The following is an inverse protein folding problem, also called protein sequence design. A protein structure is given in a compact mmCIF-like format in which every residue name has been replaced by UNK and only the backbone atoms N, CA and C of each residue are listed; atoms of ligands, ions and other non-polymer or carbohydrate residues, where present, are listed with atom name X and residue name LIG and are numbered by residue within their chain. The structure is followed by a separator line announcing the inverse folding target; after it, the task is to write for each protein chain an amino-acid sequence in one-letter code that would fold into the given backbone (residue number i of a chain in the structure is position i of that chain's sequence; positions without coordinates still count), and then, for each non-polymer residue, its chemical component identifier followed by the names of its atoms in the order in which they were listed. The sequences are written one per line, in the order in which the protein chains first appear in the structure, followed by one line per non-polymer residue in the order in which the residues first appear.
data_IF_229393621600
#
_entry.id   IF_229393621600
#
_cell.length_a   1.000
_cell.length_b   1.000
_cell.length_c   1.000
_cell.angle_alpha   90.00
_cell.angle_beta   90.00
_cell.angle_gamma   90.00
#
_symmetry.space_group_name_H-M   'P 1'
#
loop_
_entity.id
_entity.type
_entity.pdbx_description
1 polymer ?
#
# COMPACT_ATOMS: atom_id res chain seq x y z
N UNK A 1 -11.84 8.65 5.16
CA UNK A 1 -10.33 8.12 5.35
C UNK A 1 -10.55 6.90 5.18
N UNK A 2 -9.45 5.88 4.50
CA UNK A 2 -9.45 4.74 5.04
C UNK A 2 -9.35 4.49 6.31
N UNK A 3 -9.30 3.45 6.80
CA UNK A 3 -9.25 2.75 8.31
C UNK A 3 -9.07 1.78 8.12
N UNK A 4 -8.77 1.21 9.82
CA UNK A 4 -7.99 0.04 10.10
C UNK A 4 -9.16 -1.02 9.89
N UNK A 5 -10.18 -0.99 10.25
CA UNK A 5 -11.69 -1.86 10.13
C UNK A 5 -11.56 -1.71 7.99
N UNK A 6 -11.58 -1.00 7.48
CA UNK A 6 -11.44 -1.44 5.86
C UNK A 6 -10.48 -2.40 6.08
N UNK A 7 -9.09 -2.16 6.25
CA UNK A 7 -7.87 -2.90 6.06
C UNK A 7 -8.65 -4.13 6.19
N UNK A 8 -8.87 -4.63 7.99
CA UNK A 8 -9.01 -6.08 8.13
C UNK A 8 -10.45 -6.75 7.35
N UNK A 9 -11.10 -5.94 6.92
CA UNK A 9 -12.67 -6.30 6.02
C UNK A 9 -11.96 -6.68 4.88
N UNK A 10 -10.60 -6.38 3.65
CA UNK A 10 -9.89 -7.13 3.38
C UNK A 10 -9.27 -8.25 3.60
N UNK A 11 -8.77 -7.98 4.85
CA UNK A 11 -8.47 -9.79 5.16
C UNK A 11 -9.19 -10.72 5.21
N UNK A 12 -10.58 -10.24 6.20
CA UNK A 12 -11.58 -11.28 6.10
C UNK A 12 -12.34 -11.68 4.71
N UNK A 13 -12.20 -11.02 3.61
CA UNK A 13 -12.44 -11.34 2.31
C UNK A 13 -11.77 -12.18 1.75
N UNK A 14 -10.71 -11.94 2.20
CA UNK A 14 -9.18 -12.86 1.62
C UNK A 14 -8.94 -13.95 2.21
N UNK A 15 -9.24 -14.38 3.87
CA UNK A 15 -8.91 -15.13 4.42
C UNK A 15 -10.33 -16.18 4.19
N UNK A 16 -11.29 -15.76 4.00
CA UNK A 16 -13.42 -16.59 3.99
C UNK A 16 -12.57 -17.30 2.58
N UNK A 17 -12.63 -16.67 1.85
CA UNK A 17 -12.29 -16.78 0.50
C UNK A 17 -11.20 -18.20 0.30
N UNK A 18 -10.33 -17.90 0.94
CA UNK A 18 -8.88 -19.21 0.71
C UNK A 18 -9.85 -20.11 1.49
N UNK A 19 -10.36 -20.00 2.75
CA UNK A 19 -10.70 -21.00 3.68
C UNK A 19 -12.44 -21.94 3.35
N UNK A 20 -12.73 -21.09 2.43
CA UNK A 20 -13.95 -21.74 2.10
C UNK A 20 -15.15 -21.21 3.40
N UNK A 21 -15.16 -19.92 4.20
CA UNK A 21 -15.97 -20.12 4.64
C UNK A 21 -17.13 -18.65 4.78
N UNK A 22 -17.91 -18.35 5.30
CA UNK A 22 -18.49 -17.31 5.27
C UNK A 22 -18.18 -15.89 6.04
N UNK A 23 -18.09 -14.71 4.93
CA UNK A 23 -17.60 -13.84 5.37
C UNK A 23 -18.41 -12.77 6.38
N UNK A 24 -17.73 -12.29 6.88
CA UNK A 24 -18.47 -11.05 8.18
C UNK A 24 -18.90 -9.26 6.97
N UNK A 25 -19.95 -9.11 7.13
CA UNK A 25 -19.65 -8.29 6.44
C UNK A 25 -19.24 -6.95 7.13
N UNK A 26 -18.72 -5.82 6.51
CA UNK A 26 -17.70 -4.39 6.41
C UNK A 26 -18.50 -3.54 7.69
N UNK A 27 -19.93 -3.69 7.92
CA UNK A 27 -20.69 -3.36 9.17
C UNK A 27 -20.01 -4.29 10.37
N UNK A 28 -20.16 -4.84 10.35
CA UNK A 28 -19.54 -6.23 11.12
C UNK A 28 -18.81 -6.13 11.82
N UNK A 29 -17.32 -5.86 10.43
CA UNK A 29 -16.07 -5.81 10.97
C UNK A 29 -16.11 -4.41 11.66
N UNK A 30 -16.43 -3.24 11.55
CA UNK A 30 -17.03 -1.86 12.11
C UNK A 30 -17.06 -1.89 13.29
N UNK A 31 -18.13 -2.80 13.99
CA UNK A 31 -19.12 -2.62 14.88
C UNK A 31 -18.16 -3.59 15.84
N UNK A 32 -17.25 -4.48 15.34
CA UNK A 32 -16.64 -5.65 16.39
C UNK A 32 -15.45 -4.68 16.68
N UNK A 33 -14.49 -4.37 15.99
CA UNK A 33 -13.78 -3.32 15.92
C UNK A 33 -13.59 -2.58 16.78
N UNK A 34 -14.92 -1.49 16.85
CA UNK A 34 -15.36 -0.65 17.47
C UNK A 34 -15.09 -1.38 19.68
N UNK A 35 -15.94 -2.39 19.23
CA UNK A 35 -15.23 -3.52 20.37
C UNK A 35 -14.45 -3.88 21.04
N UNK A 36 -13.56 -4.12 19.99
CA UNK A 36 -12.26 -4.49 20.19
C UNK A 36 -11.41 -4.12 21.69
N UNK A 37 -10.85 -4.58 22.61
CA UNK A 37 -10.06 -3.82 23.51
C UNK A 37 -8.61 -3.50 23.07
N UNK A 38 -8.25 -2.50 22.54
CA UNK A 38 -6.64 -1.85 21.72
C UNK A 38 -6.10 -1.91 23.06
N UNK A 39 -5.14 -3.01 23.88
CA UNK A 39 -4.32 -2.11 24.91
C UNK A 39 -4.39 -2.35 26.41
N UNK A 40 -5.27 -3.61 26.47
CA UNK A 40 -4.99 -3.88 27.90
C UNK A 40 -4.60 -4.72 28.74
N UNK A 41 -3.36 -4.91 28.17
CA UNK A 41 -2.73 -6.38 28.08
C UNK A 41 -1.46 -5.97 29.01
N UNK A 42 -1.03 -4.53 28.72
CA UNK A 42 0.02 -3.67 29.20
C UNK A 42 0.16 -3.40 30.70
N UNK A 43 -1.24 -3.29 31.63
CA UNK A 43 -1.30 -3.05 32.72
C UNK A 43 -1.45 -4.23 33.81
N UNK A 44 -1.48 -5.80 33.53
CA UNK A 44 -1.59 -6.65 34.19
C UNK A 44 -0.35 -7.35 34.51
N UNK A 45 0.75 -7.12 33.28
CA UNK A 45 2.26 -7.91 33.73
C UNK A 45 3.20 -7.50 34.67
N UNK A 46 2.81 -5.81 34.90
CA UNK A 46 3.79 -5.30 36.19
C UNK A 46 3.40 -5.46 37.50
N UNK A 47 2.33 -6.07 37.88
CA UNK A 47 2.05 -6.30 39.08
C UNK A 47 2.88 -7.97 39.80
N UNK A 48 2.96 -9.03 38.88
CA UNK A 48 3.90 -9.83 39.18
C UNK A 48 4.91 -9.76 39.66
N UNK A 49 5.83 -8.96 38.69
CA UNK A 49 7.50 -9.14 38.81
C UNK A 49 7.90 -8.37 40.50
N UNK A 50 7.43 -7.70 41.15
CA UNK A 50 7.21 -6.67 42.37
C UNK A 50 7.10 -7.71 43.55
N UNK A 51 6.97 -8.87 43.25
CA UNK A 51 6.28 -9.83 44.40
C UNK A 51 7.75 -10.82 44.71
N UNK A 52 9.01 -10.83 43.76
CA UNK A 52 10.09 -11.99 43.34
C UNK A 52 11.81 -11.21 44.17
N UNK A 53 11.81 -10.02 44.29
CA UNK A 53 12.98 -9.57 44.20
C UNK A 53 13.48 -9.51 45.34
N UNK A 54 12.45 -10.15 46.34
CA UNK A 54 12.97 -9.58 48.13
C UNK A 54 13.09 -10.82 48.77
N UNK A 55 14.21 -11.58 47.88
CA UNK A 55 15.66 -12.52 49.05
C UNK A 55 16.77 -12.87 48.89
N UNK A 56 17.85 -12.70 49.23
CA UNK A 56 19.06 -13.23 49.40
C UNK A 56 20.00 -12.11 48.44
N UNK A 57 21.37 -12.17 48.79
CA UNK A 57 21.95 -12.21 49.96
C UNK A 57 23.19 -11.59 49.59
N UNK A 58 23.69 -11.08 50.27
CA UNK A 58 24.84 -10.66 51.15
C UNK A 58 26.50 -11.19 50.46
N UNK A 59 27.32 -10.13 50.32
CA UNK A 59 28.91 -10.42 51.09
C UNK A 59 30.04 -9.98 50.03
N UNK A 60 30.67 -8.86 49.27
CA UNK A 60 31.97 -8.85 49.41
C UNK A 60 33.62 -9.54 49.38
N UNK A 61 34.80 -9.14 49.29
CA UNK A 61 35.19 -8.92 48.32
C UNK A 61 36.42 -8.86 47.33
N UNK A 62 37.26 -8.40 46.28
CA UNK A 62 38.88 -8.27 46.33
C UNK A 62 39.11 -8.49 44.80
N UNK A 63 40.06 -7.42 43.68
CA UNK A 63 41.07 -7.15 43.91
C UNK A 63 41.34 -6.75 41.92
N UNK A 64 42.00 -5.41 41.87
CA UNK A 64 42.93 -4.57 41.27
C UNK A 64 42.88 -4.33 39.77
N UNK A 65 42.53 -3.22 39.40
CA UNK A 65 43.01 -2.66 38.56
C UNK A 65 44.38 -2.59 37.73
N UNK A 66 44.17 -2.27 36.11
CA UNK A 66 43.80 -0.95 35.31
C UNK A 66 44.39 -1.88 33.66
N UNK A 67 43.70 -1.19 32.74
CA UNK A 67 44.23 -0.54 31.39
C UNK A 67 43.15 -0.41 30.11
N UNK A 68 43.49 0.15 29.47
CA UNK A 68 43.15 0.76 28.24
C UNK A 68 42.12 0.82 27.56
N UNK A 69 41.62 2.18 26.99
CA UNK A 69 41.16 2.08 26.17
C UNK A 69 41.73 2.23 24.71
N UNK A 70 41.38 1.74 23.49
CA UNK A 70 40.46 3.48 22.10
C UNK A 70 39.36 3.27 21.61
N UNK A 71 38.51 4.05 21.30
CA UNK A 71 37.93 4.14 20.37
C UNK A 71 39.15 4.70 19.19
N UNK A 72 38.38 4.90 17.96
CA UNK A 72 37.36 4.68 17.05
C UNK A 72 37.87 4.38 15.36
N UNK A 73 37.64 3.94 14.71
CA UNK A 73 37.63 3.98 13.29
C UNK A 73 36.76 3.32 12.04
N UNK A 74 36.39 4.13 11.28
CA UNK A 74 35.61 3.61 10.27
C UNK A 74 36.50 3.35 8.78
N UNK A 75 36.69 2.82 7.65
CA UNK A 75 36.66 3.03 6.29
C UNK A 75 35.66 2.56 5.57
N UNK A 76 35.20 3.11 4.73
CA UNK A 76 35.13 4.05 3.31
C UNK A 76 35.09 3.19 2.03
N UNK A 77 34.00 3.54 1.42
CA UNK A 77 33.24 3.44 -0.14
C UNK A 77 34.80 3.13 -1.03
N UNK A 78 34.25 2.58 -1.72
CA UNK A 78 34.82 2.34 -3.18
C UNK A 78 33.98 1.98 -4.38
N UNK A 79 34.06 2.93 -5.26
CA UNK A 79 33.70 2.79 -6.61
C UNK A 79 35.44 1.97 -7.59
N UNK A 80 35.10 0.68 -8.22
CA UNK A 80 35.82 0.94 -9.68
C UNK A 80 34.91 0.62 -10.79
N UNK A 81 34.76 0.91 -12.01
CA UNK A 81 34.50 0.15 -13.11
C UNK A 81 35.65 -0.44 -14.11
N UNK A 82 35.24 -0.87 -15.06
CA UNK A 82 35.67 -1.66 -16.05
C UNK A 82 36.78 -2.80 -16.79
N UNK A 83 35.59 -4.10 -16.81
CA UNK A 83 36.02 -4.41 -18.79
C UNK A 83 37.42 -5.61 -18.40
N UNK A 84 35.92 -6.55 -19.07
CA UNK A 84 37.19 -7.45 -20.20
C UNK A 84 35.80 -8.40 -20.93
N UNK A 85 36.16 -8.39 -21.83
CA UNK A 85 35.19 -9.12 -23.36
C UNK A 85 35.64 -10.39 -23.12
N UNK A 86 34.41 -11.03 -23.65
CA UNK A 86 34.57 -12.23 -24.75
C UNK A 86 33.11 -12.42 -25.27
N UNK A 87 32.92 -12.66 -26.07
CA UNK A 87 31.66 -12.98 -27.23
C UNK A 87 31.24 -14.38 -27.41
N UNK A 88 30.18 -15.08 -27.18
CA UNK A 88 29.41 -15.39 -28.35
C UNK A 88 27.67 -15.37 -28.46
N UNK A 89 27.23 -15.01 -29.71
CA UNK A 89 25.86 -14.55 -30.42
C UNK A 89 24.93 -15.93 -29.96
N UNK A 90 23.61 -15.39 -30.09
CA UNK A 90 22.20 -16.28 -30.34
C UNK A 90 21.31 -15.09 -30.53
N UNK A 91 20.45 -15.31 -31.53
CA UNK A 91 19.22 -14.39 -31.66
C UNK A 91 17.95 -14.56 -30.86
N UNK A 92 17.18 -13.57 -30.66
CA UNK A 92 15.62 -13.49 -30.28
C UNK A 92 15.52 -11.86 -31.11
N UNK A 93 14.75 -11.31 -31.70
CA UNK A 93 13.71 -12.26 -31.88
C UNK A 93 12.22 -10.75 -31.19
N UNK A 94 12.56 -9.70 -31.88
CA UNK A 94 11.46 -8.33 -31.35
C UNK A 94 9.82 -9.07 -31.91
N UNK A 95 9.15 -9.26 -30.77
CA UNK A 95 7.67 -9.26 -31.09
C UNK A 95 6.95 -8.73 -30.26
N UNK A 96 6.76 -7.22 -30.69
CA UNK A 96 5.15 -6.82 -30.21
C UNK A 96 4.46 -7.31 -30.59
N UNK A 97 2.93 -7.86 -30.27
CA UNK A 97 1.45 -7.82 -30.56
C UNK A 97 0.77 -6.78 -30.08
N UNK A 98 0.53 -5.82 -31.11
CA UNK A 98 -0.66 -5.32 -31.53
C UNK A 98 -1.70 -6.08 -31.86
N UNK A 99 -3.15 -6.45 -31.15
CA UNK A 99 -3.74 -6.64 -31.66
C UNK A 99 -5.51 -5.96 -31.20
N UNK A 100 -6.03 -5.07 -32.21
CA UNK A 100 -7.22 -4.95 -32.16
C UNK A 100 -8.11 -5.85 -32.45
N UNK A 101 -9.50 -5.91 -31.30
CA UNK A 101 -10.88 -6.35 -32.14
C UNK A 101 -12.00 -5.78 -30.88
N UNK A 102 -12.70 -4.76 -31.48
CA UNK A 102 -13.35 -4.43 -31.01
C UNK A 102 -14.53 -5.07 -30.46
N UNK A 103 -15.30 -4.70 -29.26
CA UNK A 103 -16.94 -4.82 -28.85
C UNK A 103 -16.59 -3.66 -27.96
N UNK A 104 -17.89 -2.89 -28.01
CA UNK A 104 -18.63 -1.73 -27.33
C UNK A 104 -18.72 -2.32 -25.69
N UNK A 105 -18.54 -1.36 -25.22
CA UNK A 105 -19.36 -1.43 -23.53
C UNK A 105 -18.10 -0.28 -22.91
N UNK A 106 -18.85 0.72 -21.95
CA UNK A 106 -17.83 1.38 -21.16
C UNK A 106 -16.45 1.67 -20.80
N UNK A 107 -16.45 2.67 -19.43
CA UNK A 107 -15.10 3.07 -19.62
C UNK A 107 -14.68 2.28 -18.78
N UNK A 108 -14.12 1.12 -17.81
CA UNK A 108 -13.69 0.65 -17.29
C UNK A 108 -12.39 0.50 -17.40
N UNK A 109 -11.76 1.46 -16.54
CA UNK A 109 -10.08 2.02 -15.97
C UNK A 109 -9.99 1.08 -15.78
N UNK A 110 -9.35 -0.32 -15.71
CA UNK A 110 -8.30 -0.60 -14.42
C UNK A 110 -7.03 -0.13 -15.02
N UNK A 111 -6.50 0.42 -13.91
CA UNK A 111 -5.18 1.11 -14.07
C UNK A 111 -3.82 -0.01 -13.03
N UNK A 112 -3.09 0.01 -13.93
CA UNK A 112 -2.16 -1.31 -13.08
C UNK A 112 -0.61 -0.17 -13.12
N UNK A 113 -0.45 -0.33 -11.79
CA UNK A 113 0.90 0.76 -11.29
C UNK A 113 1.97 -0.22 -11.12
N UNK A 114 3.45 0.04 -12.11
CA UNK A 114 4.45 -0.65 -12.12
C UNK A 114 4.96 -0.96 -10.28
N UNK A 115 5.84 -2.17 -10.39
CA UNK A 115 6.35 -2.19 -9.23
C UNK A 115 7.73 -1.70 -8.47
N UNK A 116 7.19 -0.88 -7.48
CA UNK A 116 8.78 -0.38 -6.60
C UNK A 116 8.51 0.75 -5.86
N UNK A 117 7.57 0.07 -4.79
CA UNK A 117 7.22 0.97 -3.57
C UNK A 117 7.16 0.88 -2.06
N UNK A 118 8.27 1.24 -1.64
CA UNK A 118 8.39 0.89 -0.26
C UNK A 118 7.79 2.39 0.78
N UNK A 119 6.80 2.39 1.33
CA UNK A 119 6.34 3.35 2.37
C UNK A 119 6.97 3.06 3.73
N UNK A 120 8.00 3.85 4.25
CA UNK A 120 8.56 4.11 5.36
C UNK A 120 8.29 5.33 6.16
N UNK A 121 7.68 4.67 7.31
CA UNK A 121 6.88 5.98 8.19
C UNK A 121 7.07 5.33 9.44
N UNK A 122 7.63 6.55 10.60
CA UNK A 122 8.07 6.07 11.90
C UNK A 122 6.34 6.34 12.77
N UNK A 123 6.37 5.31 13.61
CA UNK A 123 5.22 5.89 14.89
C UNK A 123 5.57 6.90 15.61
N UNK A 124 4.71 8.15 15.73
CA UNK A 124 4.44 9.18 17.03
C UNK A 124 3.68 8.62 17.99
N UNK A 125 4.71 8.80 19.08
CA UNK A 125 3.87 8.69 20.34
C UNK A 125 2.57 9.13 20.64
N UNK A 126 1.63 7.94 21.62
CA UNK A 126 0.24 8.46 21.56
C UNK A 126 0.02 9.10 22.85
N UNK A 127 -0.81 9.95 23.23
CA UNK A 127 -1.27 10.79 24.41
C UNK A 127 -2.49 10.52 24.10
N UNK A 128 -4.02 10.73 25.12
CA UNK A 128 -4.87 10.05 25.07
C UNK A 128 -5.78 10.66 24.71
N UNK A 129 -6.83 10.47 24.55
CA UNK A 129 -8.88 10.73 24.49
C UNK A 129 -8.47 12.30 23.39
N UNK A 130 -9.66 11.99 23.20
CA UNK A 130 -10.31 12.89 21.78
C UNK A 130 -11.35 12.16 21.41
N UNK A 131 -12.43 13.16 21.96
CA UNK A 131 -13.54 13.02 21.94
C UNK A 131 -14.57 13.05 20.38
N UNK A 132 -15.16 11.88 20.10
CA UNK A 132 -15.80 11.98 18.86
C UNK A 132 -16.10 13.43 18.54
N UNK A 133 -15.78 13.98 17.32
CA UNK A 133 -16.32 14.17 16.17
C UNK A 133 -16.27 13.56 15.00
N UNK A 134 -17.42 12.71 14.96
CA UNK A 134 -17.68 11.95 14.18
C UNK A 134 -17.74 12.88 12.87
N UNK A 135 -17.11 12.65 11.78
CA UNK A 135 -16.87 12.92 10.61
C UNK A 135 -17.54 11.88 9.51
N UNK A 136 -18.12 12.67 8.84
CA UNK A 136 -19.42 11.84 7.87
C UNK A 136 -18.62 10.50 7.65
N UNK A 137 -19.35 9.56 7.74
CA UNK A 137 -19.08 8.12 7.43
C UNK A 137 -18.80 8.28 5.59
N UNK A 138 -17.49 7.78 5.46
CA UNK A 138 -17.63 6.95 3.93
C UNK A 138 -17.96 6.02 3.98
N UNK A 139 -19.14 5.94 3.01
CA UNK A 139 -19.67 4.70 2.47
C UNK A 139 -19.74 4.48 1.22
N UNK A 140 -18.97 5.07 0.22
CA UNK A 140 -18.68 5.14 -1.21
C UNK A 140 -16.73 5.62 -1.37
N UNK A 141 -16.58 5.11 -2.19
CA UNK A 141 -15.00 6.12 -2.76
C UNK A 141 -14.37 4.74 -3.63
N UNK A 142 -13.78 6.04 -5.00
CA UNK A 142 -12.71 5.42 -5.50
C UNK A 142 -11.67 4.28 -4.83
N UNK A 143 -11.29 3.40 -5.00
CA UNK A 143 -10.33 2.60 -4.20
C UNK A 143 -9.16 1.91 -4.86
N UNK A 144 -8.16 1.86 -4.06
CA UNK A 144 -6.92 0.69 -4.18
C UNK A 144 -6.89 -0.18 -3.40
N UNK A 145 -6.55 -1.60 -3.54
CA UNK A 145 -6.43 -2.08 -2.24
C UNK A 145 -4.89 -2.95 -2.93
N UNK A 146 -3.69 -2.95 -2.28
CA UNK A 146 -2.12 -3.10 -2.18
C UNK A 146 -2.28 -4.20 -1.28
N UNK A 147 -1.58 -5.28 -1.22
CA UNK A 147 -0.62 -6.58 -0.78
C UNK A 147 0.27 -6.38 -1.14
N UNK A 148 1.23 -6.22 0.14
CA UNK A 148 2.43 -6.49 0.54
C UNK A 148 3.37 -7.55 1.37
N UNK A 149 4.06 -8.17 0.93
CA UNK A 149 4.99 -8.96 1.85
C UNK A 149 5.76 -8.13 2.35
N UNK A 150 5.77 -8.77 4.07
CA UNK A 150 6.86 -7.90 4.93
C UNK A 150 8.05 -9.32 5.47
N UNK A 151 8.82 -8.47 5.09
CA UNK A 151 10.04 -9.25 5.31
C UNK A 151 10.26 -9.02 7.16
N UNK A 152 10.60 -10.94 7.39
CA UNK A 152 10.94 -10.11 8.75
C UNK A 152 12.74 -10.11 8.72
N UNK A 153 13.26 -9.77 7.87
CA UNK A 153 14.62 -9.37 8.30
C UNK A 153 15.05 -7.87 9.00
N UNK A 154 16.26 -7.27 9.61
CA UNK A 154 16.19 -6.20 10.41
C UNK A 154 15.88 -5.50 10.03
N UNK A 155 15.94 -4.83 8.15
CA UNK A 155 15.80 -3.81 7.57
C UNK A 155 14.20 -3.49 7.34
N UNK A 156 13.29 -4.93 7.79
CA UNK A 156 11.92 -4.00 7.89
C UNK A 156 10.82 -3.93 6.19
N UNK A 157 11.79 -4.59 5.09
CA UNK A 157 11.38 -4.48 3.50
C UNK A 157 9.94 -4.34 2.98
N UNK A 158 9.10 -3.86 3.25
CA UNK A 158 7.93 -4.53 2.20
C UNK A 158 8.14 -4.64 0.91
N UNK A 159 7.34 -5.73 0.14
CA UNK A 159 7.46 -5.73 -1.40
C UNK A 159 6.11 -6.14 -2.11
N UNK A 160 5.92 -4.98 -2.71
CA UNK A 160 4.33 -5.47 -3.81
C UNK A 160 4.12 -6.69 -4.11
N UNK A 161 2.95 -7.36 -3.57
CA UNK A 161 2.53 -8.64 -3.77
C UNK A 161 1.13 -8.27 -4.60
N UNK A 162 0.64 -7.75 -4.35
CA UNK A 162 -0.51 -7.44 -5.29
C UNK A 162 -1.21 -6.01 -5.51
N UNK A 163 -1.94 -5.56 -6.34
CA UNK A 163 -2.30 -4.28 -6.33
C UNK A 163 -3.01 -3.75 -7.32
N UNK A 164 -4.54 -3.43 -6.91
CA UNK A 164 -5.65 -3.46 -8.17
C UNK A 164 -6.59 -2.70 -7.44
N UNK A 165 -7.71 -1.43 -8.24
CA UNK A 165 -8.42 -0.22 -8.28
C UNK A 165 -9.36 -0.04 -9.09
N UNK A 166 -9.76 1.07 -8.02
CA UNK A 166 -10.50 1.83 -9.40
C UNK A 166 -11.02 3.05 -9.34
N UNK A 167 -11.14 4.05 -10.12
CA UNK A 167 -11.27 5.46 -10.61
C UNK A 167 -13.56 5.48 -10.14
N UNK A 168 -14.13 4.47 -10.70
CA UNK A 168 -15.87 4.64 -9.86
C UNK A 168 -15.44 4.62 -8.53
N UNK A 169 -16.56 5.58 -8.40
CA UNK A 169 -16.85 5.68 -7.18
C UNK A 169 -17.84 4.47 -6.69
N UNK A 170 -17.49 3.10 -6.17
CA UNK A 170 -18.10 1.97 -5.38
C UNK A 170 -18.38 2.58 -3.99
N UNK A 171 -19.43 1.41 -3.41
CA UNK A 171 -19.69 1.08 -2.43
C UNK A 171 -18.91 0.78 -1.54
N UNK A 172 -18.00 1.00 0.37
CA UNK A 172 -16.91 0.73 0.43
C UNK A 172 -17.36 -1.19 0.69
N UNK A 173 -18.22 -1.74 0.91
CA UNK A 173 -18.66 -2.67 1.54
C UNK A 173 -18.30 -4.01 -0.11
N UNK A 174 -18.83 -3.59 -0.92
CA UNK A 174 -18.89 -4.02 -2.79
C UNK A 174 -17.32 -4.10 -2.59
N UNK A 175 -16.91 -2.81 -3.20
CA UNK A 175 -16.04 -2.29 -3.69
C UNK A 175 -14.70 -3.32 -2.61
N UNK A 176 -14.34 -2.29 -1.39
CA UNK A 176 -13.49 -3.21 -0.90
C UNK A 176 -13.02 -4.62 -1.24
N UNK A 177 -14.21 -5.72 -0.80
CA UNK A 177 -14.47 -7.37 -0.88
C UNK A 177 -13.54 -7.93 -2.02
N UNK A 178 -14.41 -6.77 -3.14
CA UNK A 178 -13.89 -6.86 -4.72
C UNK A 178 -12.60 -7.19 -4.87
N UNK A 179 -12.14 -6.04 -5.33
CA UNK A 179 -10.44 -5.48 -4.66
C UNK A 179 -9.31 -6.01 -4.05
N UNK A 180 -10.12 -6.39 -2.91
CA UNK A 180 -9.12 -7.65 -2.02
C UNK A 180 -9.22 -8.90 -2.58
N UNK A 181 -9.88 -9.04 -3.38
CA UNK A 181 -10.05 -10.19 -4.06
C UNK A 181 -9.02 -10.36 -5.20
N UNK A 182 -9.45 -9.03 -5.76
CA UNK A 182 -8.69 -9.04 -7.80
C UNK A 182 -7.52 -8.65 -7.59
N UNK A 183 -7.20 -7.99 -6.09
CA UNK A 183 -5.25 -7.67 -6.04
C UNK A 183 -4.86 -8.69 -5.79
N UNK A 184 -5.50 -9.63 -4.79
CA UNK A 184 -4.79 -10.67 -3.92
C UNK A 184 -4.63 -11.94 -5.60
N UNK A 185 -5.88 -12.59 -5.82
CA UNK A 185 -6.10 -13.33 -7.03
C UNK A 185 -5.82 -13.42 -8.23
N UNK A 186 -5.80 -12.28 -8.65
CA UNK A 186 -6.58 -11.95 -10.22
C UNK A 186 -5.17 -10.80 -10.65
N UNK A 187 -4.51 -10.28 -9.81
CA UNK A 187 -3.27 -9.55 -10.22
C UNK A 187 -2.13 -10.07 -11.22
N UNK A 188 -2.27 -10.03 -12.37
CA UNK A 188 -1.53 -11.39 -13.65
C UNK A 188 -0.21 -10.92 -13.18
N UNK A 189 0.60 -9.83 -12.63
CA UNK A 189 1.71 -9.63 -12.15
C UNK A 189 2.67 -10.69 -11.27
N UNK A 190 1.28 -11.19 -10.69
CA UNK A 190 1.80 -12.22 -9.44
C UNK A 190 1.00 -13.54 -9.54
N UNK A 191 1.79 -14.12 -8.83
CA UNK A 191 0.36 -15.96 -8.83
C UNK A 191 -0.67 -15.55 -7.24
N UNK A 192 -1.44 -16.28 -7.77
CA UNK A 192 -2.66 -15.88 -6.58
C UNK A 192 -2.28 -15.87 -5.18
N UNK A 193 -2.69 -14.99 -4.49
CA UNK A 193 -1.73 -15.57 -2.80
C UNK A 193 -2.10 -16.58 -2.14
N UNK A 194 -1.34 -17.22 -1.77
CA UNK A 194 -1.81 -18.98 -0.93
C UNK A 194 -1.72 -18.75 0.86
N UNK A 195 -2.73 -19.69 1.52
CA UNK A 195 -2.87 -19.37 2.86
C UNK A 195 -1.76 -19.61 3.49
N UNK A 196 -0.70 -19.88 3.16
CA UNK A 196 0.72 -20.12 4.01
C UNK A 196 1.43 -18.76 3.88
N UNK A 197 1.12 -17.79 3.07
CA UNK A 197 1.46 -16.53 2.77
C UNK A 197 1.35 -15.65 3.74
N UNK A 198 0.01 -15.83 4.33
CA UNK A 198 -1.09 -14.53 4.80
C UNK A 198 -0.06 -14.30 5.87
N UNK A 199 0.49 -15.11 7.05
CA UNK A 199 1.73 -14.63 8.36
C UNK A 199 2.34 -13.35 7.27
N UNK A 200 2.72 -13.36 6.66
CA UNK A 200 3.56 -12.53 5.91
C UNK A 200 3.22 -10.99 5.09
N UNK A 201 1.83 -10.67 5.46
CA UNK A 201 0.87 -9.76 4.23
C UNK A 201 0.95 -8.64 5.31
N UNK A 202 1.10 -7.53 4.84
CA UNK A 202 -0.07 -6.47 5.18
C UNK A 202 -0.70 -6.17 4.07
N UNK A 203 -2.23 -5.60 4.28
CA UNK A 203 -2.96 -4.68 3.36
C UNK A 203 -2.83 -2.93 3.51
N UNK A 204 -2.87 -2.67 2.74
CA UNK A 204 -2.91 -1.34 2.12
C UNK A 204 -4.42 -0.68 1.56
N UNK A 205 -5.24 -0.07 1.97
CA UNK A 205 -6.67 0.49 1.25
C UNK A 205 -6.34 1.94 1.31
N UNK A 206 -6.31 2.15 -0.39
CA UNK A 206 -6.46 3.65 -0.44
C UNK A 206 -7.82 4.11 -0.89
N UNK A 207 -8.57 5.06 0.04
CA UNK A 207 -9.38 5.93 -0.78
C UNK A 207 -9.35 6.91 -1.59
N UNK A 208 -9.89 6.91 -2.72
CA UNK A 208 -9.32 8.39 -3.08
C UNK A 208 -10.39 9.59 -2.99
N UNK A 209 -9.68 10.77 -3.01
CA UNK A 209 -10.87 11.92 -2.27
C UNK A 209 -10.15 13.29 -2.88
N UNK A 210 -10.99 14.34 -2.94
CA UNK A 210 -10.75 15.78 -3.44
C UNK A 210 -10.44 15.78 -4.67
N UNK A 211 -10.98 15.33 -6.01
CA UNK A 211 -11.03 15.60 -7.48
C UNK A 211 -11.34 16.49 -7.57
N UNK A 212 -10.62 17.24 -8.00
CA UNK A 212 -10.76 18.64 -8.70
C UNK A 212 -10.17 18.64 -9.98
N UNK A 213 -10.78 19.59 -11.19
CA UNK A 213 -10.27 19.80 -12.35
C UNK A 213 -9.25 20.85 -12.08
N UNK A 214 -8.00 20.82 -12.87
CA UNK A 214 -6.69 21.70 -12.97
C UNK A 214 -7.11 22.37 -13.37
N UNK A 215 -6.91 23.55 -13.59
CA UNK A 215 -6.96 25.25 -14.04
C UNK A 215 -5.45 25.00 -15.87
N UNK A 216 -4.68 24.16 -15.73
CA UNK A 216 -3.81 23.52 -16.87
C UNK A 216 -3.23 22.41 -16.41
N UNK A 217 -2.38 21.88 -17.39
CA UNK A 217 -1.58 20.33 -17.01
C UNK A 217 -0.93 20.82 -16.20
N UNK A 218 0.13 21.78 -15.70
CA UNK A 218 1.12 21.84 -14.20
C UNK A 218 0.11 22.13 -12.90
N UNK A 219 -0.86 22.18 -13.09
CA UNK A 219 -1.72 22.68 -11.73
C UNK A 219 -2.32 21.79 -10.88
N UNK A 220 -0.48 21.19 -10.14
CA UNK A 220 -1.03 19.88 -9.42
C UNK A 220 0.13 20.12 -8.38
N UNK A 221 0.44 19.12 -7.58
CA UNK A 221 1.78 19.36 -6.34
C UNK A 221 2.13 17.98 -6.71
N UNK A 222 3.41 17.82 -7.29
CA UNK A 222 4.38 16.67 -6.58
C UNK A 222 4.54 16.06 -5.09
N UNK A 223 4.26 14.11 -5.46
CA UNK A 223 4.36 13.70 -4.37
C UNK A 223 2.82 14.01 -3.17
N UNK A 224 1.61 15.04 -3.70
CA UNK A 224 0.50 15.49 -2.70
C UNK A 224 -0.64 14.73 -3.64
N UNK A 225 -0.44 14.99 -5.10
CA UNK A 225 -1.62 14.65 -5.96
C UNK A 225 -1.54 13.93 -7.17
N UNK A 226 -2.47 12.86 -7.42
CA UNK A 226 -2.74 12.02 -8.38
C UNK A 226 -3.30 12.90 -9.41
N UNK A 227 -2.98 12.48 -10.42
CA UNK A 227 -3.77 12.64 -11.86
C UNK A 227 -4.06 11.79 -12.72
N UNK A 228 -5.45 12.21 -13.41
CA UNK A 228 -6.33 11.88 -14.14
C UNK A 228 -6.21 12.40 -15.38
N UNK A 229 -5.71 12.46 -16.29
CA UNK A 229 -5.74 12.95 -18.16
C UNK A 229 -6.44 12.46 -18.74
N UNK A 230 -7.02 12.82 -19.69
CA UNK A 230 -7.99 12.81 -20.96
C UNK A 230 -7.52 13.98 -21.85
N UNK A 231 -7.41 13.60 -22.87
CA UNK A 231 -7.28 14.14 -24.15
C UNK A 231 -7.44 13.83 -25.80
N UNK A 232 -7.79 14.28 -26.99
CA UNK A 232 -8.05 14.44 -27.80
C UNK A 232 -6.89 14.09 -28.59
N UNK A 233 -6.12 12.73 -29.88
CA UNK A 233 -5.66 13.23 -30.79
C UNK A 233 -5.57 11.80 -32.22
N UNK A 234 -5.20 12.26 -33.20
CA UNK A 234 -5.81 11.30 -34.30
C UNK A 234 -7.14 11.02 -34.32
N UNK A 235 -8.34 11.28 -33.96
CA UNK A 235 -9.71 11.41 -34.00
C UNK A 235 -10.19 10.54 -32.48
N UNK A 236 -9.22 10.21 -32.15
CA UNK A 236 -9.45 9.13 -30.86
C UNK A 236 -9.33 9.46 -29.26
N UNK A 237 -10.38 9.41 -28.42
CA UNK A 237 -9.84 9.69 -26.78
C UNK A 237 -9.12 9.18 -26.20
N UNK A 238 -8.18 9.64 -25.52
CA UNK A 238 -6.55 8.79 -24.67
C UNK A 238 -7.18 9.24 -23.48
N UNK A 239 -6.38 8.65 -22.43
CA UNK A 239 -6.71 9.09 -21.04
C UNK A 239 -5.85 8.15 -19.78
N UNK A 240 -5.22 8.27 -19.30
CA UNK A 240 -4.03 7.68 -18.14
C UNK A 240 -4.15 8.24 -16.96
N UNK A 241 -4.01 7.73 -15.62
CA UNK A 241 -3.93 8.01 -14.35
C UNK A 241 -2.54 7.30 -13.70
N UNK A 242 -1.97 8.22 -12.81
CA UNK A 242 -1.33 8.19 -11.72
C UNK A 242 -1.52 8.58 -10.34
N UNK A 243 -1.09 7.75 -9.29
CA UNK A 243 -1.44 7.53 -7.64
C UNK A 243 -0.34 9.16 -7.39
N UNK A 244 -0.19 9.92 -6.23
CA UNK A 244 0.29 11.16 -5.92
C UNK A 244 1.88 10.21 -5.81
N UNK A 245 2.11 8.71 -5.46
CA UNK A 245 3.42 8.80 -5.05
C UNK A 245 4.59 8.58 -6.60
N UNK A 246 3.58 8.09 -7.59
CA UNK A 246 4.73 7.50 -8.90
C UNK A 246 5.51 8.39 -9.46
N UNK A 247 4.55 10.00 -9.39
CA UNK A 247 6.32 10.92 -9.84
C UNK A 247 7.16 10.96 -9.12
N UNK A 248 7.17 11.23 -7.93
CA UNK A 248 8.36 10.83 -6.91
C UNK A 248 9.02 9.50 -6.89
N UNK A 249 8.72 8.96 -7.27
CA UNK A 249 9.47 7.15 -6.75
C UNK A 249 9.96 7.10 -8.05
N UNK A 250 9.76 7.95 -9.28
CA UNK A 250 10.61 7.94 -10.55
C UNK A 250 11.49 9.22 -10.83
N UNK A 251 11.69 10.03 -9.89
CA UNK A 251 12.35 11.55 -10.09
C UNK A 251 11.77 12.12 -11.14
N UNK A 252 10.74 12.19 -11.54
CA UNK A 252 10.13 12.74 -12.59
C UNK A 252 9.85 14.19 -12.28
N UNK A 253 9.82 15.51 -12.97
CA UNK A 253 9.19 16.83 -12.57
C UNK A 253 8.03 16.38 -13.15
N UNK A 254 7.01 18.17 -13.01
CA UNK A 254 5.96 17.62 -13.25
C UNK A 254 5.47 17.37 -15.25
N UNK A 255 6.37 18.12 -16.09
CA UNK A 255 6.45 18.22 -17.55
C UNK A 255 6.22 16.50 -17.47
N UNK A 256 7.66 16.01 -17.03
CA UNK A 256 8.07 14.47 -17.48
C UNK A 256 6.61 13.93 -17.21
N UNK A 257 6.06 13.78 -15.68
CA UNK A 257 4.94 13.29 -15.22
C UNK A 257 3.69 13.47 -16.21
N UNK A 258 3.64 14.37 -16.71
CA UNK A 258 2.18 14.57 -18.01
C UNK A 258 2.94 14.09 -19.15
N UNK A 259 3.75 14.50 -19.76
CA UNK A 259 4.56 13.08 -20.93
C UNK A 259 4.66 11.63 -20.93
N UNK A 260 4.81 11.46 -19.19
CA UNK A 260 4.79 9.78 -19.21
C UNK A 260 3.04 9.50 -18.76
N UNK A 261 2.56 10.17 -18.64
CA UNK A 261 0.85 9.91 -18.71
C UNK A 261 0.06 9.97 -19.86
N UNK A 262 0.57 10.51 -20.88
CA UNK A 262 0.17 10.83 -22.24
C UNK A 262 0.80 9.63 -23.24
N UNK A 263 2.30 9.12 -22.66
CA UNK A 263 2.77 7.46 -23.56
C UNK A 263 1.94 6.79 -22.81
N UNK A 264 2.20 6.56 -21.45
CA UNK A 264 0.94 5.05 -20.93
C UNK A 264 -0.48 5.27 -21.34
N UNK A 265 -1.06 6.44 -21.82
CA UNK A 265 -2.46 6.96 -22.85
C UNK A 265 -2.27 6.24 -23.98
N UNK A 266 -1.27 6.16 -23.90
CA UNK A 266 -1.04 5.82 -26.26
C UNK A 266 -0.41 6.57 -27.59
N UNK A 267 -0.08 7.71 -26.32
CA UNK A 267 0.16 9.07 -27.32
C UNK A 267 2.08 8.84 -27.76
N UNK A 268 1.88 9.03 -29.12
CA UNK A 268 3.93 9.27 -29.72
C UNK A 268 4.02 9.73 -29.82
N UNK A 269 3.83 11.38 -29.90
CA UNK A 269 4.35 12.24 -30.44
C UNK A 269 5.45 13.06 -29.62
N UNK A 270 5.49 13.74 -30.42
CA UNK A 270 7.12 14.57 -30.21
C UNK A 270 7.14 15.13 -28.53
N UNK A 271 7.88 14.80 -27.40
CA UNK A 271 8.38 15.15 -26.05
C UNK A 271 7.87 16.47 -25.96
N UNK A 272 8.04 17.44 -26.76
CA UNK A 272 8.23 19.22 -27.29
C UNK A 272 7.03 20.13 -27.23
N UNK A 273 6.21 18.65 -28.02
CA UNK A 273 4.89 19.14 -28.23
C UNK A 273 3.65 18.89 -27.64
N UNK A 274 4.09 18.57 -26.41
CA UNK A 274 2.99 17.66 -25.54
C UNK A 274 1.83 18.57 -25.08
N UNK A 275 1.90 19.96 -25.08
CA UNK A 275 1.07 21.22 -24.78
C UNK A 275 0.07 21.94 -25.95
N UNK A 276 0.96 21.32 -27.50
CA UNK A 276 -0.10 21.67 -28.35
C UNK A 276 -0.83 20.51 -28.48
N UNK A 277 -1.00 19.68 -27.72
CA UNK A 277 -2.42 18.58 -27.91
C UNK A 277 -3.71 19.05 -27.20
N UNK A 278 -4.65 19.52 -28.52
CA UNK A 278 -5.70 20.06 -27.69
C UNK A 278 -6.35 18.86 -26.97
N UNK A 279 -7.45 20.09 -25.86
CA UNK A 279 -8.50 19.12 -25.25
C UNK A 279 -7.84 18.42 -24.07
N UNK A 280 -6.48 18.76 -23.82
CA UNK A 280 -6.29 17.78 -22.37
C UNK A 280 -6.30 18.36 -20.78
N UNK A 281 -6.98 17.51 -20.71
CA UNK A 281 -8.25 17.72 -19.19
C UNK A 281 -7.05 17.12 -18.55
N UNK A 282 -6.76 17.98 -17.16
CA UNK A 282 -6.45 17.36 -15.99
C UNK A 282 -7.57 17.39 -15.18
N UNK A 283 -7.27 16.28 -13.85
CA UNK A 283 -8.00 15.89 -13.17
C UNK A 283 -7.23 15.56 -11.68
N UNK A 284 -6.75 16.42 -10.70
CA UNK A 284 -5.97 15.78 -9.98
C UNK A 284 -6.73 15.86 -8.40
N UNK A 285 -6.28 14.40 -7.67
CA UNK A 285 -7.04 14.37 -6.72
C UNK A 285 -5.85 13.54 -5.64
N UNK A 286 -6.40 13.56 -4.21
CA UNK A 286 -5.64 13.04 -3.31
C UNK A 286 -5.73 11.40 -3.02
N UNK A 287 -5.19 10.46 -2.52
CA UNK A 287 -5.18 9.59 -1.60
C UNK A 287 -5.51 9.50 -0.48
N UNK A 288 -5.49 8.72 0.34
CA UNK A 288 -5.73 8.76 2.19
C UNK A 288 -5.90 7.36 2.12
N UNK A 289 -4.61 6.75 2.82
CA UNK A 289 -4.12 5.09 2.33
C UNK A 289 -4.10 4.53 4.19
N UNK A 290 -4.63 3.73 4.32
CA UNK A 290 -4.40 2.87 5.89
C UNK A 290 -3.81 1.66 5.45
N UNK A 291 -3.08 1.06 6.85
CA UNK A 291 -2.43 -0.05 6.31
C UNK A 291 -2.73 -0.97 7.96
N UNK A 292 -2.96 -2.16 7.47
CA UNK A 292 -2.72 -2.98 8.70
C UNK A 292 -1.95 -4.75 8.29
N UNK A 293 -1.46 -4.70 9.02
CA UNK A 293 -0.56 -6.40 9.23
C UNK A 293 -1.09 -7.38 9.22
N UNK A 294 -0.92 -8.81 9.01
CA UNK A 294 -1.56 -9.75 9.37
C UNK A 294 -1.97 -9.76 11.15
N UNK A 295 -1.12 -9.71 11.68
CA UNK A 295 -1.00 -9.86 13.37
C UNK A 295 -2.30 -8.94 13.99
N UNK A 296 -2.53 -7.69 13.09
CA UNK A 296 -3.83 -6.94 13.85
C UNK A 296 -5.01 -8.11 13.21
N UNK A 297 -4.90 -8.48 12.25
CA UNK A 297 -6.17 -9.06 11.83
C UNK A 297 -6.34 -10.24 12.53
N UNK A 298 -5.41 -11.24 13.18
CA UNK A 298 -5.31 -12.38 13.32
C UNK A 298 -5.74 -12.53 14.59
N UNK A 299 -5.50 -11.43 15.48
CA UNK A 299 -5.27 -10.75 17.06
C UNK A 299 -7.11 -10.55 17.29
N UNK A 300 -7.55 -9.21 16.02
CA UNK A 300 -9.00 -9.33 16.07
C UNK A 300 -9.95 -10.37 15.82
N UNK A 301 -9.55 -11.07 14.97
CA UNK A 301 -10.35 -12.10 14.75
C UNK A 301 -9.93 -13.21 15.73
N UNK A 302 -9.44 -13.42 16.48
CA UNK A 302 -9.25 -14.82 17.51
C UNK A 302 -10.16 -14.01 18.24
N UNK A 303 -10.37 -12.96 18.69
CA UNK A 303 -11.05 -12.30 19.79
C UNK A 303 -12.63 -12.15 19.31
N UNK A 304 -12.94 -11.91 18.25
CA UNK A 304 -14.16 -11.94 17.62
C UNK A 304 -14.69 -13.59 17.98
N UNK A 305 -13.74 -14.71 17.75
CA UNK A 305 -14.16 -16.02 17.71
C UNK A 305 -14.61 -16.25 18.95
N UNK A 306 -13.79 -16.13 19.96
CA UNK A 306 -13.93 -16.27 21.61
C UNK A 306 -14.96 -15.69 21.52
N UNK A 307 -15.75 -14.65 21.72
CA UNK A 307 -16.75 -14.03 22.00
C UNK A 307 -18.20 -14.89 21.41
N UNK A 308 -17.98 -15.51 20.36
CA UNK A 308 -18.91 -16.44 19.66
C UNK A 308 -19.20 -17.67 20.40
N UNK A 309 -18.21 -18.09 21.09
CA UNK A 309 -17.88 -19.35 21.36
C UNK A 309 -18.41 -19.80 23.04
N UNK A 310 -18.43 -18.45 23.75
CA UNK A 310 -19.08 -18.76 24.96
C UNK A 310 -20.62 -18.02 25.43
N UNK A 311 -21.30 -18.02 23.79
CA UNK A 311 -22.56 -17.99 23.85
C UNK A 311 -23.38 -19.42 23.76
N UNK A 312 -22.80 -20.50 23.86
CA UNK A 312 -23.86 -21.63 23.55
C UNK A 312 -24.18 -22.26 24.27
#
# INVERSE_FOLDING_TARGET
MASIEHCLYCFEALTTNLEKRNAMSLDQVQTSWDAFPRGLLEDEEEENEIASISSSSSLDPTSIDPSARPTPRHPSVQRVSESRNSSSSSASGSSTPASISSNNLGPESAATTPAGSTASFVPVRLHPRRTSQRGAEVTESPLFVTWNTLSSTSSHTRSLRGCIGTFETLPLSSGLSSYALTSALQDHRFPPIALHELPTLEVSVTLLTDFENCKDAMDWELGIHGLRISFYAKNKRFGACYLPDVAVEQGWDKEETIVSLMRKAGWGGRREKWDEVGDLKCVRFQGKAESAGWEDYKEWKDWVDRGKTGKK
#
